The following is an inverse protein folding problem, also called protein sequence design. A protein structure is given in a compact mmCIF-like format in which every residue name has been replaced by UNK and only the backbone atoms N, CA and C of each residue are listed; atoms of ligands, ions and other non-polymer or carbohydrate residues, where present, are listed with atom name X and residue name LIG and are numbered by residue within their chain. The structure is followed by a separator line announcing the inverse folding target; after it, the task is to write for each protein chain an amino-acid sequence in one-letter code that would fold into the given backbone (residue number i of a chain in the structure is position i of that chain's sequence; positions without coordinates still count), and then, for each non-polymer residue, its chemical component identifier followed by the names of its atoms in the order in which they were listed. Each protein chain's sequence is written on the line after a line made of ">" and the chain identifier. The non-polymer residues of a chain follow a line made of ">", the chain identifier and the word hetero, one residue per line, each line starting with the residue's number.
data_IF_931363588504
#
_entry.id   IF_931363588504
#
_cell.length_a   1.000
_cell.length_b   1.000
_cell.length_c   1.000
_cell.angle_alpha   90.00
_cell.angle_beta   90.00
_cell.angle_gamma   90.00
#
_symmetry.space_group_name_H-M   'P 1'
#
loop_
_entity.id
_entity.type
_entity.pdbx_description
1 polymer ?
#
# COMPACT_ATOMS: atom_id res chain seq x y z
N UNK A 1 27.43 -0.63 -29.85
CA UNK A 1 25.54 -0.64 -28.67
C UNK A 1 26.16 -0.41 -27.40
N UNK A 2 26.35 0.46 -27.04
CA UNK A 2 26.90 0.86 -25.97
C UNK A 2 25.58 0.87 -24.52
N UNK A 3 25.60 0.37 -23.66
CA UNK A 3 24.34 0.02 -23.12
C UNK A 3 24.57 1.22 -21.90
N UNK A 4 23.46 2.16 -22.30
CA UNK A 4 23.21 3.37 -21.49
C UNK A 4 21.89 2.63 -20.75
N UNK A 5 22.36 2.53 -19.91
CA UNK A 5 22.00 1.99 -18.12
C UNK A 5 22.49 2.93 -17.14
N UNK A 6 22.31 4.34 -17.50
CA UNK A 6 22.88 5.10 -16.66
C UNK A 6 21.94 5.17 -15.33
N UNK A 7 22.68 4.26 -14.15
CA UNK A 7 22.87 4.56 -12.72
C UNK A 7 22.05 5.72 -11.94
N UNK A 8 21.03 5.44 -11.93
CA UNK A 8 20.17 6.56 -10.99
C UNK A 8 19.27 5.24 -9.91
N UNK A 9 19.79 4.24 -9.43
CA UNK A 9 18.65 3.86 -8.25
C UNK A 9 18.67 5.03 -7.10
N UNK A 10 17.75 6.03 -7.46
CA UNK A 10 17.30 7.08 -6.95
C UNK A 10 16.92 6.36 -5.46
N UNK A 11 17.34 6.52 -4.15
CA UNK A 11 17.13 6.16 -3.20
C UNK A 11 15.52 6.35 -2.73
N UNK A 12 14.49 5.01 -2.36
CA UNK A 12 13.62 5.02 -1.86
C UNK A 12 12.91 6.23 -1.33
N UNK A 13 12.25 6.94 -1.63
CA UNK A 13 11.88 8.37 -0.60
C UNK A 13 11.44 7.84 0.82
N UNK A 14 11.64 8.39 1.78
CA UNK A 14 11.75 8.33 3.32
C UNK A 14 10.47 7.55 3.87
N UNK A 15 9.53 8.53 3.06
CA UNK A 15 7.65 8.38 3.16
C UNK A 15 7.79 7.14 2.86
N UNK A 16 7.92 6.58 1.70
CA UNK A 16 7.75 5.64 1.18
C UNK A 16 8.69 4.66 2.15
N UNK A 17 9.70 4.71 2.39
CA UNK A 17 10.39 3.35 3.53
C UNK A 17 9.75 3.56 4.80
N UNK A 18 8.66 4.63 5.48
CA UNK A 18 8.17 4.57 6.51
C UNK A 18 6.48 3.92 6.33
N UNK A 19 6.20 3.67 5.27
CA UNK A 19 5.05 3.50 5.08
C UNK A 19 5.31 1.32 4.77
N UNK A 20 6.53 1.06 4.64
CA UNK A 20 6.68 -0.29 4.11
C UNK A 20 7.37 -0.80 5.74
N UNK A 21 8.08 -0.07 6.46
CA UNK A 21 8.63 -0.51 7.82
C UNK A 21 7.31 -0.17 9.11
N UNK A 22 6.54 0.34 8.69
CA UNK A 22 5.21 0.60 9.27
C UNK A 22 4.31 -0.79 9.39
N UNK A 23 4.01 -1.41 8.11
CA UNK A 23 2.94 -2.61 7.35
C UNK A 23 4.43 -3.70 7.98
N UNK A 24 5.43 -4.00 7.61
CA UNK A 24 6.61 -4.94 8.08
C UNK A 24 6.33 -5.20 9.43
N UNK A 25 6.01 -4.22 10.52
CA UNK A 25 6.29 -4.09 11.76
C UNK A 25 4.63 -4.54 12.41
N UNK A 26 3.89 -4.18 12.03
CA UNK A 26 2.43 -4.32 12.81
C UNK A 26 1.95 -5.60 11.78
N UNK A 27 2.18 -6.13 10.56
CA UNK A 27 1.65 -7.41 9.99
C UNK A 27 2.45 -8.52 9.57
N UNK A 28 3.63 -8.30 8.66
CA UNK A 28 4.38 -9.25 8.72
C UNK A 28 5.17 -9.78 9.20
N UNK A 29 6.19 -8.87 10.61
CA UNK A 29 6.54 -9.47 11.61
C UNK A 29 5.60 -10.28 12.65
N UNK A 30 4.12 -10.31 12.47
CA UNK A 30 3.18 -10.48 13.32
C UNK A 30 3.02 -11.82 12.73
N UNK A 31 2.74 -12.06 11.51
CA UNK A 31 2.54 -13.14 10.54
C UNK A 31 0.85 -13.21 10.84
N UNK A 32 0.74 -12.20 10.18
CA UNK A 32 -1.13 -11.34 9.80
C UNK A 32 -0.77 -11.65 8.77
N UNK A 33 0.07 -11.40 7.44
CA UNK A 33 0.43 -11.15 6.02
C UNK A 33 1.37 -11.16 5.25
N UNK A 34 1.36 -10.60 4.76
CA UNK A 34 2.18 -9.93 3.54
C UNK A 34 2.51 -8.66 3.07
N UNK A 35 3.82 -7.78 3.32
CA UNK A 35 3.98 -6.52 2.72
C UNK A 35 4.88 -6.36 1.33
N UNK A 36 4.51 -5.80 0.49
CA UNK A 36 5.14 -5.48 -0.81
C UNK A 36 5.41 -4.02 -1.33
N UNK A 37 6.54 -4.32 -1.87
CA UNK A 37 6.58 -2.38 -2.44
C UNK A 37 6.45 -2.62 -3.60
N UNK A 38 5.92 -2.12 -4.78
CA UNK A 38 5.95 -2.04 -6.00
C UNK A 38 6.68 -1.10 -6.46
N UNK A 39 7.37 -0.67 -7.78
CA UNK A 39 7.55 0.52 -8.35
C UNK A 39 7.03 0.24 -9.82
N UNK A 40 6.25 1.26 -10.25
CA UNK A 40 5.30 1.08 -11.44
C UNK A 40 5.57 2.78 -11.91
N UNK A 41 5.73 2.46 -13.51
CA UNK A 41 6.05 3.84 -14.24
C UNK A 41 3.90 3.98 -15.00
N UNK A 42 3.24 5.03 -14.54
CA UNK A 42 2.14 5.06 -15.22
C UNK A 42 2.35 6.48 -15.60
N UNK A 43 1.91 6.18 -17.20
CA UNK A 43 2.17 7.71 -18.30
C UNK A 43 3.12 8.59 -17.88
N UNK A 44 4.32 7.95 -17.84
CA UNK A 44 5.32 8.74 -17.52
C UNK A 44 6.15 9.48 -16.17
N UNK A 45 5.05 8.92 -14.99
CA UNK A 45 5.64 8.93 -14.14
C UNK A 45 5.64 7.82 -12.67
N UNK A 46 6.52 8.06 -12.44
CA UNK A 46 7.22 6.85 -10.90
C UNK A 46 6.32 7.46 -10.31
N UNK A 47 5.95 5.77 -9.75
CA UNK A 47 4.98 5.91 -8.68
C UNK A 47 5.33 4.66 -7.91
N UNK A 48 5.24 4.71 -6.41
CA UNK A 48 5.42 3.44 -5.86
C UNK A 48 3.88 3.08 -5.05
N UNK A 49 3.85 1.92 -5.14
CA UNK A 49 2.63 1.12 -4.36
C UNK A 49 3.25 0.06 -2.93
N UNK A 50 2.51 0.51 -2.04
CA UNK A 50 2.74 -0.07 -0.78
C UNK A 50 2.00 -1.17 -0.35
N UNK A 51 1.70 -2.15 -0.89
CA UNK A 51 0.63 -3.44 -0.90
C UNK A 51 0.61 -4.36 0.25
N UNK A 52 -0.13 -4.36 1.58
CA UNK A 52 -0.75 -5.61 2.25
C UNK A 52 -1.89 -6.15 2.34
N UNK A 53 -0.99 -7.66 2.12
CA UNK A 53 -2.14 -8.70 1.99
C UNK A 53 -2.18 -9.17 3.41
N UNK A 54 -3.15 -9.59 3.96
CA UNK A 54 -3.45 -10.35 5.21
C UNK A 54 -3.76 -11.79 4.55
N UNK A 55 -3.79 -12.89 5.53
CA UNK A 55 -4.20 -14.24 5.41
C UNK A 55 -5.55 -14.35 5.18
N UNK A 56 -6.45 -13.04 5.50
CA UNK A 56 -7.79 -13.02 5.09
C UNK A 56 -7.85 -12.18 3.80
N UNK A 57 -9.09 -11.70 3.65
CA UNK A 57 -9.26 -11.49 2.53
C UNK A 57 -9.33 -9.33 2.09
N UNK A 58 -8.42 -8.93 2.92
CA UNK A 58 -8.40 -7.64 3.22
C UNK A 58 -6.84 -7.50 3.35
N UNK A 59 -6.61 -5.84 3.47
CA UNK A 59 -5.24 -5.64 3.10
C UNK A 59 -5.40 -3.70 3.10
N UNK A 60 -4.02 -3.55 3.02
CA UNK A 60 -4.03 -1.68 2.43
C UNK A 60 -3.56 -2.04 1.26
N UNK A 61 -3.51 -0.49 0.59
CA UNK A 61 -2.82 0.21 -0.17
C UNK A 61 -2.14 1.67 -0.12
N UNK A 62 -0.93 2.02 -0.19
CA UNK A 62 -0.72 3.30 -0.07
C UNK A 62 0.40 3.64 -1.69
N UNK A 63 -0.28 4.64 -2.07
CA UNK A 63 0.36 4.96 -2.88
C UNK A 63 1.44 6.38 -3.04
N UNK A 64 2.31 6.84 -4.25
CA UNK A 64 3.45 7.52 -3.70
C UNK A 64 3.40 7.90 -5.09
N UNK A 65 3.78 8.91 -5.34
CA UNK A 65 4.43 9.62 -6.35
C UNK A 65 6.36 9.56 -6.51
N UNK A 66 6.76 9.86 -7.47
CA UNK A 66 8.58 10.10 -7.50
C UNK A 66 9.04 10.20 -6.37
N UNK A 67 8.72 11.58 -5.36
CA UNK A 67 9.58 12.20 -4.37
C UNK A 67 9.13 11.62 -3.42
N UNK A 68 7.96 10.68 -3.16
CA UNK A 68 7.28 10.16 -2.12
C UNK A 68 6.11 10.72 -1.72
N UNK A 69 5.32 11.85 -2.07
CA UNK A 69 4.25 12.79 -1.73
C UNK A 69 3.01 11.71 -1.50
N UNK A 70 2.39 11.13 -0.78
CA UNK A 70 1.10 10.77 -0.73
C UNK A 70 0.08 11.13 -2.37
N UNK A 71 -0.04 10.21 -2.41
CA UNK A 71 -1.73 9.93 -3.92
C UNK A 71 -2.45 9.41 -2.72
N UNK A 72 -2.75 8.69 -2.36
CA UNK A 72 -4.00 8.07 -0.92
C UNK A 72 -3.14 6.61 -0.44
N UNK A 73 -4.19 6.49 0.21
CA UNK A 73 -4.34 5.28 1.65
C UNK A 73 -5.53 4.63 1.37
N UNK A 74 -5.65 3.21 0.89
CA UNK A 74 -6.91 2.15 0.75
C UNK A 74 -6.83 1.25 1.97
N UNK A 75 -8.19 0.73 2.48
CA UNK A 75 -8.24 -0.55 3.30
C UNK A 75 -9.08 -1.26 2.33
N UNK A 76 -8.48 -2.28 1.72
CA UNK A 76 -8.75 -3.26 0.84
C UNK A 76 -9.95 -4.29 1.84
N UNK A 77 -10.96 -4.86 0.65
CA UNK A 77 -11.48 -6.17 1.04
C UNK A 77 -11.98 -6.29 -0.12
N UNK A 78 -11.67 -7.87 -0.70
CA UNK A 78 -11.61 -8.76 -1.81
C UNK A 78 -11.39 -7.58 -3.08
N UNK A 79 -12.01 -7.18 -3.85
CA UNK A 79 -12.03 -6.43 -5.17
C UNK A 79 -12.28 -4.54 -4.33
N UNK A 80 -12.79 -4.73 -3.59
CA UNK A 80 -13.54 -3.16 -2.75
C UNK A 80 -12.02 -2.37 -2.19
N UNK A 81 -12.23 -1.37 -1.96
CA UNK A 81 -10.95 -0.44 -1.70
C UNK A 81 -11.92 1.31 -0.92
N UNK A 82 -11.63 1.10 0.43
CA UNK A 82 -11.83 2.69 1.02
C UNK A 82 -11.15 3.04 0.89
N UNK A 83 -10.70 4.23 0.28
CA UNK A 83 -9.94 5.20 0.25
C UNK A 83 -10.61 6.33 1.41
N UNK A 84 -9.11 6.76 2.28
CA UNK A 84 -9.26 7.53 3.37
C UNK A 84 -7.95 7.92 3.92
N UNK A 85 -7.79 8.67 5.23
CA UNK A 85 -6.74 8.92 6.10
C UNK A 85 -5.68 8.52 6.37
N UNK A 86 -4.61 8.39 6.01
CA UNK A 86 -3.54 7.65 6.29
C UNK A 86 -3.19 6.96 7.59
N UNK A 87 -3.53 8.28 8.81
CA UNK A 87 -3.41 7.46 10.33
C UNK A 87 -4.72 7.00 10.69
N UNK A 88 -6.00 7.45 9.77
CA UNK A 88 -7.24 6.12 10.76
C UNK A 88 -7.23 5.06 9.67
N UNK A 89 -6.22 4.81 8.74
CA UNK A 89 -6.72 3.78 7.89
C UNK A 89 -5.34 2.52 8.76
N UNK A 90 -3.82 3.12 9.28
CA UNK A 90 -2.85 2.60 9.65
C UNK A 90 -3.56 2.13 10.83
N UNK A 91 -4.39 3.00 11.96
CA UNK A 91 -4.84 2.50 13.19
C UNK A 91 -5.31 0.35 12.94
N UNK A 92 -6.37 0.79 12.01
CA UNK A 92 -7.09 -0.34 11.44
C UNK A 92 -6.12 -1.65 11.74
N UNK A 93 -4.89 -1.78 11.39
CA UNK A 93 -3.67 -2.80 11.58
C UNK A 93 -3.77 -2.85 13.47
N UNK A 94 -4.20 -2.73 13.96
CA UNK A 94 -4.23 -2.96 15.44
C UNK A 94 -5.67 -2.95 16.03
N UNK A 95 -6.56 -3.20 15.22
CA UNK A 95 -8.13 -3.06 15.61
C UNK A 95 -8.94 -3.69 14.77
N UNK A 96 -8.75 -4.27 13.58
CA UNK A 96 -9.16 -4.62 12.35
C UNK A 96 -10.12 -4.60 12.15
N UNK A 97 -10.70 -3.17 12.15
CA UNK A 97 -12.19 -2.41 12.04
C UNK A 97 -11.91 -1.96 10.46
N UNK A 98 -12.99 -1.91 9.96
CA UNK A 98 -12.88 -1.59 8.57
C UNK A 98 -14.00 -0.40 8.78
N UNK A 99 -13.68 0.73 7.54
CA UNK A 99 -14.31 2.11 7.43
C UNK A 99 -15.66 1.17 7.28
N UNK A 100 -16.49 2.38 8.36
CA UNK A 100 -17.86 2.42 8.08
C UNK A 100 -18.67 2.41 6.67
N UNK A 101 -17.58 3.01 5.74
CA UNK A 101 -18.65 3.00 4.51
C UNK A 101 -17.93 2.31 3.74
N UNK A 102 -17.41 1.01 4.03
CA UNK A 102 -16.79 -0.20 2.94
C UNK A 102 -17.98 -0.97 3.27
N UNK A 103 -18.59 -1.57 2.38
CA UNK A 103 -19.69 -2.49 2.20
C UNK A 103 -19.26 -3.68 2.04
N UNK A 104 -19.09 -4.65 3.07
CA UNK A 104 -18.62 -6.13 2.58
C UNK A 104 -19.97 -6.83 2.55
N UNK A 105 -21.01 -6.46 1.92
CA UNK A 105 -21.82 -7.38 1.38
C UNK A 105 -21.72 -6.77 0.16
N UNK A 106 -21.33 -6.10 -0.37
CA UNK A 106 -21.77 -5.38 -1.87
C UNK A 106 -19.95 -6.08 -2.70
N UNK A 107 -19.95 -7.21 -2.28
CA UNK A 107 -18.75 -7.78 -3.31
C UNK A 107 -19.04 -8.72 -4.03
N UNK A 108 -18.28 -9.16 -5.12
CA UNK A 108 -18.71 -9.71 -6.58
C UNK A 108 -18.77 -11.23 -5.61
N UNK A 109 -18.78 -11.79 -4.63
CA UNK A 109 -18.71 -13.21 -4.20
C UNK A 109 -20.30 -13.37 -3.20
N UNK A 110 -21.32 -14.34 -3.88
CA UNK A 110 -21.93 -14.25 -3.40
C UNK A 110 -22.53 -16.13 -2.79
#
# INVERSE_FOLDING_TARGET
>A
MENVLTDSATALPNTVREAVDYYYEHIEKRDIGVVRLYQLMLENSLVYLVRTTTDGDDGWIELFGATGEPFGTGRTYIEQVAWGETAELRAQTGTGEFPNHLDMQATLWK
#
